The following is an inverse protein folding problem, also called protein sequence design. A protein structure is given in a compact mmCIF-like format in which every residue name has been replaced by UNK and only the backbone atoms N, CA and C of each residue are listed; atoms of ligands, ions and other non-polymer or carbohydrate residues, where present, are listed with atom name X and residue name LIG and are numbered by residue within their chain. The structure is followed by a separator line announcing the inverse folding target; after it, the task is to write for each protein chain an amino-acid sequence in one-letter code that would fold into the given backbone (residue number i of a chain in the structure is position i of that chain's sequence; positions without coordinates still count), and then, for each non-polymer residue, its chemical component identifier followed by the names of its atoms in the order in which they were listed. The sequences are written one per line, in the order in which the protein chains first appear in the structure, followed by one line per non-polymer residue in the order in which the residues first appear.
data_IF_965882018364
#
_entry.id   IF_965882018364
#
_cell.length_a   1.000
_cell.length_b   1.000
_cell.length_c   1.000
_cell.angle_alpha   90.00
_cell.angle_beta   90.00
_cell.angle_gamma   90.00
#
_symmetry.space_group_name_H-M   'P 1'
#
loop_
_entity.id
_entity.type
_entity.pdbx_description
1 polymer ?
#
# COMPACT_ATOMS: atom_id res chain seq x y z
N UNK A 1 19.66 -29.50 26.83
CA UNK A 1 19.59 -29.86 25.41
C UNK A 1 18.67 -28.63 25.39
N UNK A 2 19.17 -27.78 24.63
CA UNK A 2 18.77 -26.37 24.04
C UNK A 2 19.23 -26.22 22.49
N UNK A 3 17.82 -26.44 22.21
CA UNK A 3 18.43 -26.38 20.37
C UNK A 3 18.59 -25.22 20.21
N UNK A 4 19.88 -24.75 19.74
CA UNK A 4 20.40 -23.60 19.29
C UNK A 4 19.96 -22.93 17.43
N UNK A 5 18.60 -22.58 17.74
CA UNK A 5 18.66 -22.13 16.29
C UNK A 5 19.75 -20.94 15.61
N UNK A 6 20.16 -21.60 14.67
CA UNK A 6 21.47 -21.22 14.32
C UNK A 6 20.85 -19.47 13.67
N UNK A 7 21.54 -18.33 13.63
CA UNK A 7 20.75 -16.93 13.25
C UNK A 7 20.82 -17.13 11.68
N UNK A 8 21.59 -18.11 10.95
CA UNK A 8 21.19 -18.23 9.51
C UNK A 8 19.80 -18.67 9.09
N UNK A 9 19.42 -19.87 10.18
CA UNK A 9 18.28 -20.31 10.09
C UNK A 9 16.71 -19.92 10.57
N UNK A 10 17.26 -18.88 11.66
CA UNK A 10 15.75 -17.73 12.03
C UNK A 10 15.90 -16.99 10.86
N UNK A 11 16.95 -16.31 10.04
CA UNK A 11 17.19 -15.41 8.67
C UNK A 11 16.20 -15.92 7.57
N UNK A 12 16.30 -17.10 7.82
CA UNK A 12 15.60 -17.80 6.22
C UNK A 12 14.43 -18.36 6.89
N UNK A 13 14.39 -19.11 8.10
CA UNK A 13 12.65 -19.12 8.23
C UNK A 13 11.74 -17.75 8.15
N UNK A 14 12.35 -16.23 8.36
CA UNK A 14 11.63 -15.27 8.84
C UNK A 14 11.07 -14.94 6.98
N UNK A 15 12.59 -15.29 6.72
CA UNK A 15 12.00 -14.43 4.91
C UNK A 15 11.41 -15.94 4.05
N UNK A 16 11.39 -17.29 4.72
CA UNK A 16 10.28 -18.06 3.84
C UNK A 16 8.98 -18.08 4.47
N UNK A 17 8.50 -17.40 5.66
CA UNK A 17 7.40 -17.51 6.14
C UNK A 17 6.73 -16.46 6.08
N UNK A 18 7.97 -15.13 5.54
CA UNK A 18 7.32 -13.74 4.81
C UNK A 18 6.86 -13.98 3.43
N UNK A 19 7.29 -14.70 2.79
CA UNK A 19 7.09 -15.11 1.03
C UNK A 19 5.91 -16.13 1.41
N UNK A 20 5.83 -17.17 2.28
CA UNK A 20 4.61 -17.86 2.39
C UNK A 20 3.22 -17.78 2.81
N UNK A 21 3.00 -16.27 3.32
CA UNK A 21 2.08 -15.85 3.97
C UNK A 21 1.56 -14.45 3.81
N UNK A 22 2.03 -14.16 2.50
CA UNK A 22 1.29 -13.30 1.55
C UNK A 22 0.27 -13.74 0.85
N UNK A 23 -1.00 -12.65 1.13
CA UNK A 23 -1.99 -12.96 0.35
C UNK A 23 -1.86 -11.58 -0.68
N UNK A 24 -1.33 -12.12 -1.43
CA UNK A 24 -1.79 -11.66 -2.86
C UNK A 24 -2.58 -10.56 -3.27
N UNK A 25 -3.24 -9.32 -2.87
CA UNK A 25 -4.06 -8.78 -3.79
C UNK A 25 -3.97 -7.98 -5.36
N UNK A 26 -5.10 -8.83 -5.87
CA UNK A 26 -5.19 -7.98 -7.21
C UNK A 26 -5.75 -6.41 -7.39
N UNK A 27 -5.30 -5.61 -8.28
CA UNK A 27 -5.48 -4.23 -8.28
C UNK A 27 -5.29 -3.62 -9.54
N UNK A 28 -6.38 -3.29 -9.97
CA UNK A 28 -6.81 -2.86 -11.71
C UNK A 28 -8.03 -2.35 -12.16
N UNK A 29 -7.93 -1.40 -13.31
CA UNK A 29 -9.06 -1.03 -13.86
C UNK A 29 -9.38 0.33 -13.77
N UNK A 30 -11.09 0.74 -13.75
CA UNK A 30 -11.61 1.81 -13.43
C UNK A 30 -11.61 2.26 -11.95
N UNK A 31 -10.97 3.23 -11.46
CA UNK A 31 -11.46 4.07 -10.05
C UNK A 31 -12.00 5.28 -10.21
N UNK A 32 -13.44 4.59 -9.59
CA UNK A 32 -14.21 5.42 -9.21
C UNK A 32 -14.29 6.05 -7.80
N UNK A 33 -14.65 7.18 -7.71
CA UNK A 33 -14.81 8.21 -6.45
C UNK A 33 -13.38 8.01 -5.29
N UNK A 34 -13.37 7.63 -4.16
CA UNK A 34 -12.18 7.37 -3.39
C UNK A 34 -12.26 6.00 -3.21
N UNK A 35 -10.57 5.85 -3.35
CA UNK A 35 -10.22 4.47 -3.20
C UNK A 35 -8.97 4.64 -2.45
N UNK A 36 -8.88 3.64 -1.08
CA UNK A 36 -7.65 4.03 -0.27
C UNK A 36 -6.96 2.49 -0.59
N UNK A 37 -5.82 2.29 -0.70
CA UNK A 37 -4.86 0.87 -0.56
C UNK A 37 -3.97 1.31 0.40
N UNK A 38 -4.17 0.07 1.15
CA UNK A 38 -3.83 -0.24 2.54
C UNK A 38 -2.64 -1.32 2.94
N UNK A 39 -1.44 -1.25 3.91
CA UNK A 39 -0.69 -1.70 3.96
C UNK A 39 -1.23 -3.62 4.21
N UNK A 40 -2.51 -3.85 4.69
CA UNK A 40 -2.67 -4.61 5.20
C UNK A 40 -3.13 -6.19 3.95
N UNK A 41 -3.70 -5.36 3.00
CA UNK A 41 -3.54 -6.05 1.45
C UNK A 41 -2.43 -5.76 0.90
N UNK A 42 -1.35 -5.67 1.30
CA UNK A 42 -0.17 -5.37 0.33
C UNK A 42 0.59 -6.53 0.36
N UNK A 43 1.18 -6.88 -0.68
CA UNK A 43 1.63 -6.19 -1.84
C UNK A 43 0.51 -6.36 -3.07
N UNK A 44 0.56 -5.56 -3.42
CA UNK A 44 -0.67 -5.40 -4.72
C UNK A 44 -0.11 -5.30 -6.38
N UNK A 45 -1.22 -6.36 -6.56
CA UNK A 45 -0.03 -7.03 -8.42
C UNK A 45 -1.42 -6.27 -9.05
N UNK A 46 -1.03 -5.29 -10.01
CA UNK A 46 -1.61 -4.45 -10.88
C UNK A 46 -1.04 -5.05 -12.35
N UNK A 47 -2.03 -5.99 -12.72
CA UNK A 47 -2.06 -6.85 -13.62
C UNK A 47 -2.75 -6.36 -14.99
N UNK A 48 -3.83 -4.94 -14.83
CA UNK A 48 -4.52 -4.28 -15.35
C UNK A 48 -4.05 -2.62 -15.21
N UNK A 49 -4.18 -2.11 -16.26
CA UNK A 49 -3.63 -0.62 -16.69
C UNK A 49 -4.99 0.03 -14.97
N UNK A 50 -4.28 0.87 -14.50
CA UNK A 50 -5.21 1.38 -13.51
C UNK A 50 -5.69 2.74 -14.17
N UNK A 51 -6.99 2.78 -14.15
CA UNK A 51 -7.34 4.56 -14.73
C UNK A 51 -8.34 4.93 -13.93
N UNK A 52 -7.72 6.22 -13.41
CA UNK A 52 -8.45 6.80 -12.38
C UNK A 52 -9.29 7.93 -12.90
N UNK A 53 -10.32 7.91 -12.78
CA UNK A 53 -11.55 8.43 -13.63
C UNK A 53 -11.22 9.96 -13.44
N UNK A 54 -12.31 11.03 -13.60
CA UNK A 54 -12.51 12.56 -13.39
C UNK A 54 -13.42 12.60 -11.98
N UNK A 55 -12.63 13.31 -10.97
CA UNK A 55 -13.31 13.49 -9.69
C UNK A 55 -12.68 12.41 -8.83
N UNK A 56 -12.39 11.28 -9.18
CA UNK A 56 -11.78 9.93 -7.92
C UNK A 56 -10.08 10.54 -7.72
N UNK A 57 -10.45 9.37 -6.99
CA UNK A 57 -8.92 9.92 -5.45
C UNK A 57 -8.88 8.47 -4.94
N UNK A 58 -7.46 7.55 -5.93
CA UNK A 58 -6.21 7.15 -5.47
C UNK A 58 -5.51 7.31 -4.42
N UNK A 59 -5.55 7.00 -2.95
CA UNK A 59 -4.61 7.14 -1.76
C UNK A 59 -4.12 5.89 -1.62
N UNK A 60 -2.81 5.88 -1.94
CA UNK A 60 -1.66 5.06 -1.45
C UNK A 60 -1.23 5.15 -0.10
N UNK A 61 -1.28 4.05 0.92
CA UNK A 61 -1.01 4.19 2.18
C UNK A 61 0.26 3.91 2.03
N UNK A 62 1.21 4.61 3.00
CA UNK A 62 3.16 4.50 3.64
C UNK A 62 3.19 3.31 3.68
N UNK A 63 4.03 2.80 2.80
CA UNK A 63 4.54 0.99 2.78
C UNK A 63 3.80 0.21 2.04
N UNK A 64 2.74 0.46 1.16
CA UNK A 64 2.29 -0.02 -0.05
C UNK A 64 2.99 -0.27 -0.52
N UNK A 65 3.18 -1.76 -1.23
CA UNK A 65 3.84 -2.64 -2.01
C UNK A 65 3.01 -2.23 -3.62
N UNK A 66 3.11 -1.77 -4.64
CA UNK A 66 2.47 -1.73 -5.90
C UNK A 66 3.40 -2.48 -7.07
N UNK A 67 2.78 -3.85 -7.60
CA UNK A 67 3.92 -4.68 -8.28
C UNK A 67 3.53 -4.79 -10.05
N UNK A 68 3.65 -3.90 -10.85
CA UNK A 68 2.94 -3.69 -12.10
C UNK A 68 3.65 -4.96 -13.03
N UNK A 69 3.04 -5.58 -13.92
CA UNK A 69 3.34 -6.57 -14.81
C UNK A 69 3.64 -5.42 -15.91
N UNK A 70 4.50 -6.33 -16.64
CA UNK A 70 5.09 -5.69 -17.94
C UNK A 70 3.88 -5.05 -18.88
N UNK A 71 4.52 -3.69 -19.06
CA UNK A 71 3.23 -3.00 -20.04
C UNK A 71 1.97 -2.09 -19.47
N UNK A 72 1.94 -2.78 -18.41
CA UNK A 72 1.11 -1.71 -17.44
C UNK A 72 1.33 -0.57 -16.33
N UNK A 73 0.32 0.20 -16.72
CA UNK A 73 0.68 1.81 -16.47
C UNK A 73 -0.62 2.19 -15.49
N UNK A 74 0.01 3.43 -14.96
CA UNK A 74 -1.09 4.36 -14.41
C UNK A 74 -1.80 5.69 -15.07
N UNK A 75 -2.90 5.59 -15.27
CA UNK A 75 -3.64 6.86 -16.29
C UNK A 75 -4.43 7.68 -15.44
N UNK A 76 -4.15 8.72 -14.90
CA UNK A 76 -4.97 9.52 -14.35
C UNK A 76 -6.11 10.68 -15.30
N UNK A 77 -7.41 10.80 -15.15
CA UNK A 77 -7.83 11.54 -16.33
C UNK A 77 -7.97 12.93 -15.58
N UNK A 78 -8.19 13.93 -16.09
CA UNK A 78 -8.84 15.11 -15.96
C UNK A 78 -9.77 15.08 -14.35
N UNK A 79 -8.64 16.33 -13.76
CA UNK A 79 -9.95 16.09 -12.11
C UNK A 79 -9.11 14.88 -11.25
N UNK A 80 -8.83 13.95 -11.86
CA UNK A 80 -8.74 12.75 -10.81
C UNK A 80 -7.01 12.93 -10.21
N UNK A 81 -6.76 12.19 -8.89
CA UNK A 81 -5.70 12.74 -7.55
C UNK A 81 -5.34 11.05 -7.47
N UNK A 82 -3.83 11.23 -7.55
CA UNK A 82 -3.22 9.92 -7.34
C UNK A 82 -2.18 10.83 -6.01
N UNK A 83 -2.28 10.32 -4.88
CA UNK A 83 -1.80 10.35 -4.16
C UNK A 83 -0.78 9.83 -2.89
N UNK A 84 0.18 9.78 -2.89
CA UNK A 84 1.04 9.10 -2.14
C UNK A 84 1.54 9.41 -0.89
N UNK A 85 0.87 9.61 0.42
CA UNK A 85 1.15 10.40 1.22
C UNK A 85 1.06 9.99 2.80
N UNK A 86 2.05 9.90 3.88
CA UNK A 86 1.81 9.86 4.66
C UNK A 86 1.31 10.55 5.60
N UNK A 87 -0.34 10.48 6.04
CA UNK A 87 -0.91 11.30 7.21
C UNK A 87 -0.18 11.39 8.17
N UNK A 88 0.63 12.13 8.00
CA UNK A 88 1.41 12.66 9.79
C UNK A 88 -0.01 13.50 10.62
N UNK A 89 -1.19 12.87 10.89
CA UNK A 89 -2.41 13.68 11.77
C UNK A 89 -1.10 13.99 12.70
N UNK A 90 -1.22 15.29 12.78
CA UNK A 90 -0.66 16.61 13.61
C UNK A 90 -1.57 16.64 14.32
N UNK A 91 -1.86 16.20 15.61
CA UNK A 91 -2.95 16.69 16.61
C UNK A 91 -2.51 18.21 16.88
N UNK A 92 -2.70 19.39 16.47
CA UNK A 92 -1.90 20.85 16.95
C UNK A 92 -3.43 20.73 17.81
N UNK A 93 -3.03 21.27 19.11
CA UNK A 93 -3.80 20.84 20.33
C UNK A 93 -4.65 22.01 20.13
N UNK A 94 -6.19 21.16 20.60
CA UNK A 94 -6.99 21.99 20.92
C UNK A 94 -6.92 22.52 22.21
N UNK A 95 -6.08 23.09 23.13
CA UNK A 95 -5.46 23.33 24.12
C UNK A 95 -4.57 24.24 24.67
N UNK A 96 -4.52 25.72 23.59
CA UNK A 96 -4.41 26.75 24.07
C UNK A 96 -5.01 27.77 23.81
N UNK A 97 -6.81 27.28 24.16
CA UNK A 97 -7.65 28.49 24.07
C UNK A 97 -8.52 28.61 25.52
N UNK A 98 -7.52 28.58 26.69
CA UNK A 98 -8.27 29.04 27.78
C UNK A 98 -7.11 29.64 28.64
N UNK A 99 -6.77 30.89 28.38
CA UNK A 99 -6.51 32.03 28.98
C UNK A 99 -7.16 33.17 28.78
#
# INVERSE_FOLDING_TARGET
MQTILTPTGVLFFFVIVRTVLSRTTEFGGYVSGKVVLDTLDSPFEIRKDVIIEGDASLVIRPGVELRFAPGIGITVMRDGILEAKLRTQISLGRDYESA
#
